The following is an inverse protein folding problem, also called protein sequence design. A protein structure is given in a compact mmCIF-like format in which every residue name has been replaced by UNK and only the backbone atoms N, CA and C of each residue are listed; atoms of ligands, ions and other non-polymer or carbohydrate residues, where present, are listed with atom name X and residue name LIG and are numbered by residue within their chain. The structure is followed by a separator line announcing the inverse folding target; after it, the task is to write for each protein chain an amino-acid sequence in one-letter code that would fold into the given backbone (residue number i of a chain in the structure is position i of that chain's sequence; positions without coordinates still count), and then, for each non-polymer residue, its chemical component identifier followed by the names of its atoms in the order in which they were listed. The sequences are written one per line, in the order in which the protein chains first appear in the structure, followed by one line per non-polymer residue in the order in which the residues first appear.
data_IF_263443925603
#
_entry.id   IF_263443925603
#
_cell.length_a   1.000
_cell.length_b   1.000
_cell.length_c   1.000
_cell.angle_alpha   90.00
_cell.angle_beta   90.00
_cell.angle_gamma   90.00
#
_symmetry.space_group_name_H-M   'P 1'
#
loop_
_entity.id
_entity.type
_entity.pdbx_description
1 polymer ?
#
# COMPACT_ATOMS: atom_id res chain seq x y z
N UNK A 1 -15.75 -28.42 27.11
CA UNK A 1 -15.88 -27.23 26.14
C UNK A 1 -16.41 -25.94 27.13
N UNK A 2 -15.35 -25.32 27.19
CA UNK A 2 -15.90 -23.98 27.94
C UNK A 2 -16.34 -23.38 26.89
N UNK A 3 -16.93 -22.62 26.94
CA UNK A 3 -18.05 -21.74 26.06
C UNK A 3 -16.74 -20.19 26.13
N UNK A 4 -16.59 -19.93 25.19
CA UNK A 4 -15.86 -18.54 25.13
C UNK A 4 -17.13 -17.69 25.01
N UNK A 5 -16.96 -16.70 26.41
CA UNK A 5 -17.73 -15.86 26.47
C UNK A 5 -17.58 -14.83 25.29
N UNK A 6 -18.56 -14.24 24.55
CA UNK A 6 -18.77 -13.15 23.65
C UNK A 6 -17.93 -12.12 24.15
N UNK A 7 -17.09 -11.50 23.30
CA UNK A 7 -16.60 -10.04 23.58
C UNK A 7 -17.86 -8.99 24.14
N UNK A 8 -17.12 -8.33 25.27
CA UNK A 8 -18.30 -7.50 25.92
C UNK A 8 -18.01 -6.13 25.01
N UNK A 9 -19.53 -5.39 24.79
CA UNK A 9 -19.71 -4.54 23.85
C UNK A 9 -19.26 -2.84 24.93
N UNK A 10 -19.17 -2.07 24.16
CA UNK A 10 -18.15 -1.72 22.90
C UNK A 10 -16.88 -2.99 23.00
N UNK A 11 -16.44 -2.91 21.60
CA UNK A 11 -15.59 -3.57 21.60
C UNK A 11 -14.51 -2.74 22.38
N UNK A 12 -13.16 -3.71 23.16
CA UNK A 12 -12.18 -2.72 23.43
C UNK A 12 -10.66 -3.57 22.43
N UNK A 13 -9.95 -3.35 23.71
CA UNK A 13 -8.47 -4.12 22.72
C UNK A 13 -8.19 -5.41 22.46
N UNK A 14 -8.18 -5.59 21.16
CA UNK A 14 -7.87 -6.86 20.69
C UNK A 14 -6.71 -7.19 19.84
N UNK A 15 -6.05 -8.52 19.77
CA UNK A 15 -4.78 -8.87 19.04
C UNK A 15 -4.87 -10.26 18.27
N UNK A 16 -5.06 -10.08 16.97
CA UNK A 16 -5.90 -11.58 16.73
C UNK A 16 -4.41 -12.42 16.61
N UNK A 17 -4.65 -13.29 15.52
CA UNK A 17 -3.57 -13.72 15.25
C UNK A 17 -3.14 -13.63 13.65
N UNK A 18 -2.31 -13.85 12.91
CA UNK A 18 -2.28 -12.49 11.59
C UNK A 18 -2.85 -13.99 10.26
N UNK A 19 -2.70 -15.07 10.68
CA UNK A 19 -3.58 -15.83 9.72
C UNK A 19 -2.17 -16.04 9.03
N UNK A 20 -3.29 -16.20 7.41
CA UNK A 20 -2.33 -16.48 6.00
C UNK A 20 -1.21 -15.43 5.93
N UNK A 21 0.21 -15.72 5.72
CA UNK A 21 1.21 -14.60 5.17
C UNK A 21 1.62 -15.53 3.96
N UNK A 22 1.96 -14.03 3.21
CA UNK A 22 2.62 -14.60 1.87
C UNK A 22 4.34 -15.18 2.22
N UNK A 23 4.62 -16.23 1.28
CA UNK A 23 5.78 -16.74 1.14
C UNK A 23 6.77 -15.42 0.92
N UNK A 24 7.63 -15.02 1.54
CA UNK A 24 8.86 -14.06 1.58
C UNK A 24 9.38 -14.09 0.01
N UNK A 25 9.57 -15.15 -0.76
CA UNK A 25 10.06 -15.51 -2.08
C UNK A 25 8.95 -14.54 -3.16
N UNK A 26 7.65 -15.25 -2.81
CA UNK A 26 6.52 -14.85 -3.90
C UNK A 26 6.46 -12.71 -3.75
N UNK A 27 6.65 -12.32 -2.18
CA UNK A 27 6.51 -11.03 -1.66
C UNK A 27 7.62 -10.28 -2.50
N UNK A 28 9.00 -11.28 -2.26
CA UNK A 28 10.19 -10.37 -2.70
C UNK A 28 10.06 -10.15 -4.59
N UNK A 29 9.13 -10.94 -4.88
CA UNK A 29 9.37 -10.95 -6.27
C UNK A 29 8.43 -10.11 -7.07
N UNK A 30 7.78 -9.71 -6.32
CA UNK A 30 6.68 -7.70 -6.74
C UNK A 30 8.10 -6.94 -6.37
N UNK A 31 8.95 -6.75 -5.60
CA UNK A 31 10.05 -5.57 -5.99
C UNK A 31 10.47 -4.96 -7.15
N UNK A 32 9.69 -3.88 -7.08
CA UNK A 32 10.15 -2.69 -8.39
C UNK A 32 8.90 -3.14 -9.54
N UNK A 33 7.69 -3.78 -9.23
CA UNK A 33 6.38 -4.00 -9.91
C UNK A 33 5.75 -2.90 -9.87
N UNK A 34 5.62 -1.64 -10.80
CA UNK A 34 4.50 -0.35 -10.63
C UNK A 34 3.53 -0.68 -10.02
N UNK A 35 3.10 0.16 -8.86
CA UNK A 35 1.60 -0.03 -8.66
C UNK A 35 0.54 0.08 -9.84
N UNK A 36 0.65 0.96 -10.72
CA UNK A 36 0.19 1.28 -11.92
C UNK A 36 0.26 -0.16 -12.60
N UNK A 37 0.94 -0.90 -13.12
CA UNK A 37 0.49 -2.24 -13.39
C UNK A 37 -0.17 -3.12 -12.81
N UNK A 38 -0.15 -3.06 -11.52
CA UNK A 38 -0.25 -3.62 -10.42
C UNK A 38 -1.87 -3.78 -10.08
N UNK A 39 -2.40 -2.48 -10.18
CA UNK A 39 -4.08 -1.84 -10.45
C UNK A 39 -4.38 -1.94 -11.92
N UNK A 40 -3.44 -1.98 -13.10
CA UNK A 40 -4.42 -2.45 -14.10
C UNK A 40 -4.78 -3.79 -14.06
N UNK A 41 -3.36 -5.12 -13.68
CA UNK A 41 -3.97 -6.48 -13.73
C UNK A 41 -4.90 -6.64 -12.55
N UNK A 42 -5.67 -5.67 -11.76
CA UNK A 42 -6.87 -5.79 -10.71
C UNK A 42 -7.85 -5.56 -11.40
N UNK A 43 -7.82 -4.56 -12.28
CA UNK A 43 -9.30 -4.38 -13.60
C UNK A 43 -8.94 -2.89 -13.03
N UNK A 44 -7.70 -1.98 -12.88
CA UNK A 44 -7.91 -0.57 -12.76
C UNK A 44 -9.22 -0.01 -11.66
N UNK A 45 -9.46 -0.84 -10.74
CA UNK A 45 -10.50 -0.46 -9.53
C UNK A 45 -9.71 -0.79 -8.25
N UNK A 46 -8.66 -1.08 -8.29
CA UNK A 46 -7.87 -1.13 -6.61
C UNK A 46 -6.70 -0.13 -6.76
N UNK A 47 -6.65 0.41 -5.68
CA UNK A 47 -5.61 1.83 -5.76
C UNK A 47 -5.89 2.38 -4.06
N UNK A 48 -5.51 3.40 -3.58
CA UNK A 48 -5.06 4.29 -2.71
C UNK A 48 -6.05 5.34 -2.91
N UNK A 49 -7.13 5.97 -2.05
CA UNK A 49 -6.81 7.48 -2.77
C UNK A 49 -6.92 8.32 -1.47
N UNK A 50 -6.03 9.89 -1.65
CA UNK A 50 -5.62 10.90 -0.66
C UNK A 50 -4.32 10.21 0.02
N UNK A 51 -3.74 9.14 0.16
CA UNK A 51 -2.35 8.86 0.00
C UNK A 51 -0.92 9.41 -0.32
N UNK A 52 -0.30 10.02 0.50
CA UNK A 52 0.55 10.69 -0.29
C UNK A 52 2.49 9.84 0.19
N UNK A 53 3.20 9.73 -0.45
CA UNK A 53 4.48 9.76 0.12
C UNK A 53 4.95 10.62 0.60
N UNK A 54 5.76 10.55 2.43
CA UNK A 54 6.35 11.41 3.12
C UNK A 54 7.97 11.24 3.16
N UNK A 55 8.14 9.90 2.44
CA UNK A 55 9.73 9.68 2.19
C UNK A 55 10.22 10.17 1.02
N UNK A 56 11.24 11.04 0.99
CA UNK A 56 12.10 12.22 0.25
C UNK A 56 12.56 11.79 -0.98
N UNK A 57 12.93 10.68 -0.92
CA UNK A 57 13.09 9.59 -2.30
C UNK A 57 11.87 8.86 -2.95
N UNK A 58 11.63 9.27 -3.89
CA UNK A 58 10.08 8.94 -4.95
C UNK A 58 10.73 7.47 -5.31
N UNK A 59 11.94 7.63 -5.74
CA UNK A 59 12.53 6.38 -5.86
C UNK A 59 12.33 4.95 -5.15
N UNK A 60 11.81 5.11 -3.56
CA UNK A 60 11.87 4.52 -2.53
C UNK A 60 10.74 3.74 -2.88
N UNK A 61 10.61 2.37 -2.71
CA UNK A 61 9.15 1.67 -3.34
C UNK A 61 8.96 0.78 -1.81
N UNK A 62 7.92 0.41 -1.04
CA UNK A 62 7.16 -0.13 -0.57
C UNK A 62 6.74 -1.69 -1.05
N UNK A 63 7.25 -2.93 -0.45
CA UNK A 63 6.12 -4.01 -0.80
C UNK A 63 6.64 -5.11 0.37
N UNK A 64 5.42 -5.86 1.10
CA UNK A 64 5.58 -6.48 2.08
C UNK A 64 4.09 -6.92 2.39
N UNK A 65 4.09 -7.99 3.47
CA UNK A 65 2.83 -8.16 4.20
C UNK A 65 2.55 -7.53 4.55
N UNK A 66 1.05 -7.30 4.89
CA UNK A 66 0.01 -6.53 5.95
C UNK A 66 0.31 -6.66 7.46
N UNK A 67 0.68 -6.23 8.20
CA UNK A 67 -0.08 -5.83 9.57
C UNK A 67 -0.96 -4.99 10.01
N UNK A 68 -2.01 -5.03 9.85
CA UNK A 68 -3.14 -4.50 9.81
C UNK A 68 -3.28 -3.72 11.45
N UNK A 69 -4.06 -3.00 11.64
CA UNK A 69 -4.20 -2.02 12.76
C UNK A 69 -5.35 -0.92 12.79
N UNK A 70 -6.50 -1.74 13.49
CA UNK A 70 -7.35 -0.42 13.58
C UNK A 70 -7.36 0.29 14.63
N UNK A 71 -7.42 1.87 14.85
CA UNK A 71 -7.34 2.74 16.00
C UNK A 71 -8.62 3.30 16.12
N UNK A 72 -8.41 4.08 17.15
CA UNK A 72 -9.60 5.18 17.43
C UNK A 72 -8.92 6.52 16.86
N UNK A 73 -9.79 7.42 16.01
CA UNK A 73 -9.12 8.44 15.02
C UNK A 73 -8.26 9.31 16.24
N UNK A 74 -7.12 9.80 16.29
CA UNK A 74 -6.28 10.36 17.30
C UNK A 74 -5.41 9.42 18.11
N UNK A 75 -5.61 8.23 17.83
CA UNK A 75 -5.14 7.15 19.38
C UNK A 75 -4.12 6.47 18.43
N UNK A 76 -2.64 6.36 19.70
CA UNK A 76 -1.76 5.46 18.76
C UNK A 76 -1.56 4.04 19.81
N UNK A 77 -2.25 3.86 20.66
CA UNK A 77 -1.56 2.35 21.37
C UNK A 77 -1.54 1.49 20.90
N UNK A 78 -2.64 1.18 20.01
CA UNK A 78 -2.23 0.19 19.37
C UNK A 78 -1.20 -0.34 17.99
N UNK A 79 -0.88 0.92 17.42
CA UNK A 79 0.17 1.47 16.81
C UNK A 79 1.20 0.91 17.27
N UNK A 80 1.33 1.25 18.73
CA UNK A 80 2.90 1.26 19.82
C UNK A 80 2.98 -0.69 19.54
N UNK A 81 2.05 -1.17 20.43
CA UNK A 81 1.38 -2.71 20.24
C UNK A 81 2.12 -3.12 19.34
N UNK A 82 1.60 -2.86 18.05
CA UNK A 82 1.67 -3.24 16.41
C UNK A 82 3.29 -3.42 15.98
N UNK A 83 4.39 -2.65 16.07
CA UNK A 83 5.47 -2.34 16.64
C UNK A 83 6.10 -3.44 16.91
N UNK A 84 5.63 -3.97 18.41
CA UNK A 84 6.26 -4.66 18.88
C UNK A 84 5.93 -6.21 18.55
N UNK A 85 4.93 -6.66 18.01
CA UNK A 85 4.24 -7.70 16.99
C UNK A 85 5.33 -8.17 15.39
N UNK A 86 6.21 -6.98 14.95
CA UNK A 86 5.68 -6.80 13.73
C UNK A 86 7.51 -7.48 13.59
N UNK A 87 7.35 -8.03 12.23
CA UNK A 87 8.35 -9.19 11.91
C UNK A 87 9.04 -8.23 10.43
N UNK A 88 10.63 -8.48 10.60
CA UNK A 88 11.10 -7.98 8.91
C UNK A 88 10.28 -8.22 8.06
N UNK A 89 10.21 -7.29 7.17
CA UNK A 89 9.31 -7.06 5.72
C UNK A 89 7.62 -6.79 5.75
N UNK A 90 7.60 -6.74 6.84
CA UNK A 90 5.89 -6.19 7.19
C UNK A 90 6.09 -4.59 7.12
N UNK A 91 4.30 -4.60 6.44
CA UNK A 91 4.08 -3.16 6.50
C UNK A 91 2.83 -2.90 7.23
N UNK A 92 3.10 -2.17 8.37
CA UNK A 92 1.87 -1.30 9.08
C UNK A 92 1.14 -1.04 8.21
N UNK A 93 -0.41 -1.62 8.64
CA UNK A 93 -1.38 -0.49 7.87
C UNK A 93 -2.48 0.11 8.88
N UNK A 94 -2.19 1.28 8.98
CA UNK A 94 -2.68 1.65 9.95
C UNK A 94 -4.47 2.13 9.44
N UNK A 95 -5.90 1.82 9.87
CA UNK A 95 -6.74 2.43 9.62
C UNK A 95 -7.27 3.60 11.12
N UNK A 96 -6.69 4.58 10.63
CA UNK A 96 -7.08 5.94 11.34
C UNK A 96 -8.02 6.49 11.28
N UNK A 97 -9.20 5.42 10.40
CA UNK A 97 -10.43 6.66 9.79
C UNK A 97 -10.59 7.74 8.99
N UNK A 98 -8.85 8.29 8.41
CA UNK A 98 -8.70 9.12 7.69
C UNK A 98 -8.81 10.58 8.63
N UNK A 99 -9.05 10.33 9.53
CA UNK A 99 -8.55 11.70 10.90
C UNK A 99 -7.36 12.32 10.56
N UNK A 100 -6.93 13.98 10.43
CA UNK A 100 -5.70 14.33 9.93
C UNK A 100 -5.59 15.54 11.35
N UNK A 101 -6.53 15.61 12.02
CA UNK A 101 -6.23 16.30 13.61
C UNK A 101 -5.02 16.08 14.11
N UNK A 102 -4.84 14.96 14.56
CA UNK A 102 -3.28 14.03 15.17
C UNK A 102 -2.81 13.26 14.89
N UNK A 103 -1.63 13.32 14.98
CA UNK A 103 -0.58 12.27 14.68
C UNK A 103 -0.36 11.00 14.96
N UNK A 104 -0.95 10.18 14.46
CA UNK A 104 -0.68 8.78 14.59
C UNK A 104 0.93 8.08 15.17
N UNK A 105 1.79 8.47 14.17
CA UNK A 105 3.05 8.76 13.94
C UNK A 105 4.08 9.78 13.88
N UNK A 106 4.96 9.37 14.52
CA UNK A 106 6.13 10.07 14.21
C UNK A 106 7.76 9.75 14.34
N UNK A 107 8.70 10.44 14.66
CA UNK A 107 9.71 10.02 14.41
C UNK A 107 10.42 8.98 15.27
N UNK A 108 10.05 8.65 16.76
CA UNK A 108 10.51 7.51 17.52
C UNK A 108 9.76 6.28 16.71
N UNK A 109 8.65 6.26 16.69
CA UNK A 109 8.20 5.02 15.86
C UNK A 109 8.36 4.99 14.73
N UNK A 110 9.01 5.59 13.87
CA UNK A 110 9.93 5.69 12.71
C UNK A 110 11.35 4.67 12.98
N UNK A 111 11.99 4.96 13.91
CA UNK A 111 12.95 4.80 14.58
C UNK A 111 12.84 2.95 15.07
N UNK A 112 11.93 3.00 15.86
CA UNK A 112 11.04 1.43 16.06
C UNK A 112 10.75 0.59 14.82
N UNK A 113 10.32 1.21 13.95
CA UNK A 113 9.71 0.63 12.93
C UNK A 113 11.60 0.14 12.10
N UNK A 114 12.15 0.85 11.74
CA UNK A 114 13.71 0.55 11.34
C UNK A 114 14.62 -0.09 12.18
N UNK A 115 14.12 0.13 12.86
CA UNK A 115 15.05 -1.33 14.12
C UNK A 115 14.25 -3.12 13.95
N UNK A 116 13.47 -3.20 13.77
CA UNK A 116 12.35 -4.23 13.44
C UNK A 116 11.90 -4.47 11.46
N UNK A 117 13.50 -3.74 11.09
CA UNK A 117 13.27 -4.15 9.48
C UNK A 117 11.79 -3.85 8.86
N UNK A 118 11.07 -3.43 9.22
CA UNK A 118 9.96 -3.05 8.50
C UNK A 118 10.02 -2.40 6.84
N UNK A 119 9.19 -2.82 5.72
CA UNK A 119 9.20 -2.79 4.32
C UNK A 119 8.55 -1.38 4.58
N UNK A 120 7.52 -0.88 5.62
CA UNK A 120 7.24 0.66 5.60
C UNK A 120 5.73 0.64 5.98
N UNK A 121 5.47 1.45 6.11
CA UNK A 121 4.41 2.52 7.16
C UNK A 121 3.25 2.95 5.72
N UNK A 122 1.82 2.38 6.49
CA UNK A 122 0.92 3.57 5.31
C UNK A 122 -0.34 3.71 6.76
N UNK A 123 -0.40 4.97 6.49
CA UNK A 123 -1.48 5.24 8.13
C UNK A 123 -2.43 6.57 6.98
N UNK A 124 -3.98 5.42 7.41
CA UNK A 124 -5.21 6.22 6.86
C UNK A 124 -5.62 7.22 7.95
N UNK A 125 -4.14 8.52 8.02
CA UNK A 125 -4.54 9.10 9.11
C UNK A 125 -3.26 10.96 8.66
N UNK A 126 -2.94 11.24 9.65
CA UNK A 126 -1.84 12.12 9.78
C UNK A 126 -0.28 11.59 10.65
N UNK A 127 0.64 12.04 10.08
CA UNK A 127 1.78 11.88 11.02
C UNK A 127 2.76 13.37 11.34
N UNK A 128 3.84 13.14 11.96
CA UNK A 128 4.56 14.72 12.41
C UNK A 128 6.25 13.84 12.36
N UNK A 129 6.83 14.96 12.85
CA UNK A 129 8.16 14.71 12.35
C UNK A 129 8.74 14.85 11.11
N UNK A 130 7.65 15.43 9.76
CA UNK A 130 7.77 15.05 8.74
C UNK A 130 9.66 15.37 8.09
N UNK A 131 10.08 16.35 9.12
CA UNK A 131 11.71 15.79 8.33
C UNK A 131 12.49 14.53 8.59
N UNK A 132 12.36 14.35 9.43
CA UNK A 132 12.21 13.12 9.94
C UNK A 132 12.10 11.93 8.65
N UNK A 133 11.15 11.91 8.30
CA UNK A 133 10.45 11.09 7.45
C UNK A 133 11.16 11.41 6.21
N UNK A 134 11.30 12.80 5.31
CA UNK A 134 11.53 12.56 4.30
C UNK A 134 13.35 12.31 3.84
N UNK A 135 13.93 12.73 5.60
CA UNK A 135 15.40 12.01 4.98
C UNK A 135 15.42 11.00 5.65
N UNK A 136 14.50 9.63 5.88
CA UNK A 136 14.31 8.78 5.82
C UNK A 136 14.92 7.61 5.38
N UNK A 137 14.80 6.36 5.31
CA UNK A 137 15.19 5.26 4.15
C UNK A 137 13.72 4.19 4.26
N UNK A 138 12.76 4.43 4.90
CA UNK A 138 11.78 3.62 5.65
C UNK A 138 10.71 4.69 4.71
N UNK A 139 9.61 3.44 3.88
CA UNK A 139 8.79 4.25 2.68
C UNK A 139 7.45 4.66 3.85
N UNK A 140 6.95 5.71 4.01
CA UNK A 140 5.90 5.90 4.71
C UNK A 140 5.01 6.79 3.52
N UNK A 141 3.43 6.14 3.69
CA UNK A 141 2.66 7.16 3.08
C UNK A 141 1.48 7.38 4.17
N UNK A 142 0.91 8.58 3.73
CA UNK A 142 -0.11 9.27 4.84
C UNK A 142 -1.07 9.89 4.06
N UNK A 143 -2.18 10.15 5.10
CA UNK A 143 -3.32 11.57 4.41
C UNK A 143 -2.64 13.17 4.57
N UNK A 144 -1.86 12.85 5.60
CA UNK A 144 -1.51 14.77 5.53
C UNK A 144 -0.40 14.56 7.20
N UNK A 145 0.17 15.45 7.65
CA UNK A 145 0.96 15.93 8.65
C UNK A 145 0.14 16.66 9.54
N UNK A 146 0.19 16.46 10.84
CA UNK A 146 -0.46 17.08 11.97
C UNK A 146 0.61 17.53 13.17
N UNK A 147 0.56 18.02 13.40
CA UNK A 147 2.03 18.52 15.22
C UNK A 147 1.25 18.17 16.36
N UNK A 148 0.03 17.78 16.34
CA UNK A 148 -0.87 17.52 17.50
C UNK A 148 -0.40 16.25 17.61
N UNK A 149 -0.02 15.39 18.93
CA UNK A 149 0.31 14.20 19.86
C UNK A 149 -0.70 13.76 19.68
N UNK A 150 -0.49 12.45 19.46
CA UNK A 150 -1.98 10.99 19.85
C UNK A 150 -2.36 11.20 21.30
N UNK A 151 -3.19 10.39 21.79
CA UNK A 151 -3.53 9.87 23.18
C UNK A 151 -3.14 8.00 22.86
N UNK A 152 -3.13 7.60 23.80
CA UNK A 152 -2.66 6.15 24.11
C UNK A 152 -3.62 5.62 24.92
N UNK A 153 -5.11 5.64 24.57
CA UNK A 153 -6.16 4.95 25.68
C UNK A 153 -6.62 3.98 25.11
N UNK A 154 -6.78 3.87 23.62
CA UNK A 154 -7.22 3.10 22.46
C UNK A 154 -8.83 3.34 22.80
N UNK A 155 -9.64 2.44 22.37
CA UNK A 155 -9.63 1.22 22.03
C UNK A 155 -9.11 1.33 20.69
N UNK A 156 -8.96 -0.07 20.30
CA UNK A 156 -8.33 -0.67 18.83
C UNK A 156 -8.17 -1.96 18.60
N UNK A 157 -7.65 -2.64 17.41
CA UNK A 157 -7.57 -3.86 16.99
C UNK A 157 -6.31 -4.23 16.12
N UNK A 158 -5.60 -4.98 16.04
CA UNK A 158 -4.35 -5.72 15.17
C UNK A 158 -4.77 -7.18 15.08
N UNK A 159 -4.34 -7.33 13.90
CA UNK A 159 -4.64 -8.40 12.47
C UNK A 159 -5.98 -8.24 12.51
N UNK A 160 -6.80 -7.39 11.98
CA UNK A 160 -8.18 -7.55 11.57
C UNK A 160 -8.61 -6.81 9.87
N UNK A 161 -9.61 -7.19 9.13
CA UNK A 161 -9.64 -6.89 8.23
C UNK A 161 -10.10 -5.24 8.24
N UNK A 162 -9.42 -4.43 7.64
CA UNK A 162 -9.64 -3.17 8.11
C UNK A 162 -9.69 -2.50 6.18
N UNK A 163 -10.28 -0.77 6.95
CA UNK A 163 -10.35 0.02 5.60
C UNK A 163 -9.43 1.09 5.60
N UNK A 164 -8.72 1.28 4.32
CA UNK A 164 -7.43 2.49 4.74
C UNK A 164 -7.00 2.90 3.22
N UNK A 165 -7.77 4.25 3.85
CA UNK A 165 -7.30 5.11 1.96
C UNK A 165 -8.53 4.64 1.03
N UNK A 166 -9.83 4.34 1.08
CA UNK A 166 -10.29 3.36 0.16
C UNK A 166 -10.07 2.06 -0.71
N UNK A 167 -8.86 0.91 0.21
CA UNK A 167 -8.78 0.02 0.32
C UNK A 167 -8.86 -0.99 1.38
N UNK A 168 -9.84 -2.40 0.94
CA UNK A 168 -9.65 -3.22 1.96
C UNK A 168 -8.53 -3.98 2.05
N UNK A 169 -8.33 -3.73 3.09
CA UNK A 169 -6.95 -4.58 3.28
C UNK A 169 -7.06 -5.94 4.59
N UNK A 170 -6.75 -7.03 4.42
CA UNK A 170 -6.89 -8.02 5.35
C UNK A 170 -5.32 -7.96 5.81
N UNK A 171 -4.93 -8.67 7.17
CA UNK A 171 -4.22 -9.35 7.72
C UNK A 171 -3.33 -10.05 6.46
N UNK A 172 -2.26 -9.66 6.41
CA UNK A 172 -1.48 -11.14 5.49
C UNK A 172 -1.35 -10.58 3.79
N UNK A 173 -2.10 -9.53 3.32
CA UNK A 173 -2.02 -8.83 1.99
C UNK A 173 -0.78 -8.26 1.73
N UNK A 174 -0.32 -8.43 0.55
CA UNK A 174 0.87 -7.92 -0.27
C UNK A 174 0.24 -6.81 -0.26
N UNK A 175 0.92 -5.67 0.39
CA UNK A 175 0.75 -4.16 0.03
C UNK A 175 2.09 -3.91 -0.77
N UNK A 176 1.71 -2.62 -1.77
CA UNK A 176 3.02 -2.20 -2.78
C UNK A 176 2.29 -0.98 -2.54
N UNK A 177 3.47 -0.11 -2.50
CA UNK A 177 3.90 1.40 -2.89
C UNK A 177 4.97 2.17 -3.68
N UNK A 178 4.38 3.15 -4.47
CA UNK A 178 5.73 4.07 -5.21
C UNK A 178 4.79 5.26 -5.34
N UNK A 179 5.71 6.34 -5.86
CA UNK A 179 5.16 7.97 -6.20
C UNK A 179 3.95 7.73 -6.74
N UNK A 180 2.84 7.04 -7.32
CA UNK A 180 1.74 7.21 -7.54
C UNK A 180 0.74 6.72 -6.40
N UNK A 181 0.87 5.59 -5.33
CA UNK A 181 -0.03 5.80 -4.31
C UNK A 181 0.37 4.18 -3.59
N UNK A 182 -0.37 3.19 -3.40
CA UNK A 182 -0.18 2.25 -2.66
C UNK A 182 -1.80 1.44 -2.89
N UNK A 183 -1.15 -0.28 -3.21
CA UNK A 183 -2.05 -1.09 -3.33
C UNK A 183 -1.90 -2.07 -3.34
N UNK A 184 -3.37 -2.78 -3.01
CA UNK A 184 -2.88 -4.35 -1.88
C UNK A 184 -3.67 -5.34 -2.65
N UNK A 185 -3.16 -6.60 -2.62
CA UNK A 185 -3.45 -7.76 -3.19
C UNK A 185 -3.42 -9.04 -1.78
N UNK A 186 -4.79 -9.96 -2.46
CA UNK A 186 -5.19 -11.05 -1.17
C UNK A 186 -3.48 -11.99 -1.62
N UNK A 187 -3.22 -12.82 -0.74
CA UNK A 187 -2.23 -13.77 -0.96
C UNK A 187 -2.52 -14.61 -1.60
N UNK A 188 -4.17 -14.94 -2.21
CA UNK A 188 -4.21 -16.28 -3.16
C UNK A 188 -3.91 -16.19 -4.39
N UNK A 189 -4.28 -14.78 -4.33
CA UNK A 189 -4.34 -14.02 -6.22
C UNK A 189 -2.56 -13.89 -6.38
N UNK A 190 -1.25 -14.19 -5.58
CA UNK A 190 -0.24 -13.31 -5.98
C UNK A 190 0.50 -14.07 -7.27
N UNK A 191 -0.02 -15.31 -7.64
CA UNK A 191 0.93 -16.45 -8.15
C UNK A 191 0.55 -16.02 -9.60
N UNK A 192 -0.96 -15.69 -9.64
CA UNK A 192 -1.59 -15.46 -11.17
C UNK A 192 -0.87 -13.68 -11.27
N UNK A 193 -1.50 -12.85 -10.78
CA UNK A 193 -0.86 -11.49 -10.54
C UNK A 193 0.22 -11.14 -10.74
N UNK A 194 1.33 -11.81 -10.66
CA UNK A 194 2.75 -11.71 -10.65
C UNK A 194 3.06 -12.44 -12.43
N UNK A 195 2.55 -13.26 -12.61
CA UNK A 195 2.66 -13.41 -14.04
C UNK A 195 1.81 -12.51 -14.80
N UNK A 196 0.67 -12.46 -14.61
CA UNK A 196 -0.12 -11.10 -15.20
C UNK A 196 0.80 -9.88 -15.37
N UNK A 197 1.37 -9.66 -14.37
CA UNK A 197 2.37 -8.07 -14.26
C UNK A 197 3.79 -8.18 -14.99
N UNK A 198 4.14 -9.50 -14.82
CA UNK A 198 5.37 -9.75 -15.98
C UNK A 198 5.20 -9.53 -17.02
N UNK A 199 4.38 -9.98 -17.75
CA UNK A 199 3.41 -10.15 -19.24
C UNK A 199 2.79 -8.55 -19.80
N UNK A 200 2.58 -7.70 -18.87
CA UNK A 200 2.42 -6.43 -18.82
C UNK A 200 2.80 -5.48 -18.94
N UNK A 201 4.46 -5.44 -17.90
CA UNK A 201 5.76 -5.13 -17.91
C UNK A 201 6.16 -5.35 -19.50
N UNK A 202 6.17 -6.59 -20.01
CA UNK A 202 6.87 -6.44 -21.57
C UNK A 202 6.28 -6.00 -22.71
N UNK A 203 4.52 -6.03 -22.67
CA UNK A 203 3.92 -5.32 -23.28
C UNK A 203 4.43 -3.82 -23.62
N UNK A 204 4.68 -3.37 -22.56
CA UNK A 204 4.72 -1.59 -21.75
C UNK A 204 6.49 -1.51 -22.31
N UNK A 205 7.57 -2.27 -22.27
CA UNK A 205 8.74 -2.46 -22.55
C UNK A 205 8.69 -2.13 -24.22
N UNK A 206 7.70 -3.01 -24.76
CA UNK A 206 7.79 -3.18 -26.40
C UNK A 206 7.12 -1.27 -26.88
N UNK A 207 6.13 -1.25 -25.89
CA UNK A 207 5.35 -0.15 -26.82
C UNK A 207 6.56 1.41 -26.31
N UNK A 208 7.16 1.03 -25.31
CA UNK A 208 7.81 2.41 -25.03
C UNK A 208 8.94 2.30 -25.70
N UNK A 209 9.21 1.16 -26.15
CA UNK A 209 10.52 0.88 -27.42
C UNK A 209 10.34 1.36 -28.66
N UNK A 210 9.09 1.40 -29.12
CA UNK A 210 8.45 2.15 -30.14
C UNK A 210 8.31 3.23 -30.50
N UNK A 211 8.17 3.82 -29.44
CA UNK A 211 8.07 5.61 -29.28
C UNK A 211 8.92 6.14 -29.08
N UNK A 212 9.95 5.27 -28.78
CA UNK A 212 11.22 6.54 -27.89
C UNK A 212 11.95 6.01 -29.98
N UNK A 213 11.73 4.54 -30.60
CA UNK A 213 12.40 4.93 -31.94
C UNK A 213 11.68 6.17 -32.79
N UNK A 214 10.04 6.08 -32.62
CA UNK A 214 9.45 6.97 -33.34
C UNK A 214 9.76 8.11 -33.37
N UNK A 215 10.44 8.73 -32.27
CA UNK A 215 11.00 10.26 -32.02
C UNK A 215 12.07 10.50 -33.27
N UNK A 216 12.82 9.59 -33.50
CA UNK A 216 13.71 9.67 -34.33
C UNK A 216 13.38 9.12 -36.19
N UNK A 217 12.05 8.17 -35.95
CA UNK A 217 11.50 7.91 -37.65
C UNK A 217 10.06 8.23 -37.72
N UNK A 218 9.44 9.26 -38.32
CA UNK A 218 8.42 9.65 -38.12
C UNK A 218 7.39 8.82 -39.24
N UNK A 219 8.14 7.91 -39.91
CA UNK A 219 7.07 6.51 -40.30
C UNK A 219 6.79 5.43 -39.40
N UNK A 220 6.92 4.91 -38.74
CA UNK A 220 6.95 4.47 -37.04
C UNK A 220 5.24 4.97 -36.90
N UNK A 221 5.05 6.67 -37.26
CA UNK A 221 3.99 6.78 -36.05
C UNK A 221 2.48 6.52 -37.02
N UNK A 222 2.55 5.93 -37.83
CA UNK A 222 1.31 5.49 -38.80
C UNK A 222 0.88 4.61 -38.36
N UNK A 223 1.26 3.39 -37.33
CA UNK A 223 1.39 2.17 -36.71
C UNK A 223 0.39 2.42 -35.36
N UNK A 224 0.87 3.83 -34.42
CA UNK A 224 -0.13 3.79 -33.43
C UNK A 224 -1.40 5.08 -34.01
N UNK A 225 -1.40 5.11 -35.49
CA UNK A 225 -3.24 5.41 -35.56
C UNK A 225 -3.48 4.37 -36.11
N UNK A 226 -3.21 3.58 -36.84
CA UNK A 226 -3.92 2.24 -36.97
C UNK A 226 -4.71 1.49 -36.11
N UNK A 227 -3.90 1.58 -35.01
CA UNK A 227 -3.92 0.89 -34.04
C UNK A 227 -5.36 1.51 -32.88
N UNK A 228 -5.25 3.27 -32.93
CA UNK A 228 -6.28 3.66 -32.07
C UNK A 228 -7.46 4.06 -33.44
N UNK A 229 -7.49 4.03 -34.32
CA UNK A 229 -8.29 3.76 -35.00
C UNK A 229 -9.29 2.12 -35.26
N UNK A 230 -8.60 1.71 -35.04
CA UNK A 230 -9.37 -0.16 -35.19
C UNK A 230 -9.91 0.05 -33.62
N UNK A 231 -9.30 0.58 -32.63
CA UNK A 231 -10.37 0.34 -30.73
C UNK A 231 -11.19 1.29 -31.19
N UNK A 232 -12.08 2.64 -31.90
CA UNK A 232 -12.63 3.28 -32.33
C UNK A 232 -13.57 2.71 -32.96
N UNK A 233 -13.22 2.08 -33.96
CA UNK A 233 -13.95 1.86 -35.07
C UNK A 233 -14.86 0.27 -34.24
N UNK A 234 -13.75 -0.46 -33.53
CA UNK A 234 -14.48 -1.57 -32.76
C UNK A 234 -15.83 -1.41 -31.93
N UNK A 235 -15.95 0.39 -31.51
CA UNK A 235 -16.73 0.76 -30.59
C UNK A 235 -17.97 1.75 -31.20
N UNK A 236 -18.02 1.66 -32.95
CA UNK A 236 -18.72 2.47 -33.44
C UNK A 236 -17.91 3.90 -33.87
N UNK A 237 -17.26 4.01 -33.54
CA UNK A 237 -16.82 5.30 -33.97
C UNK A 237 -16.31 5.49 -35.17
N UNK A 238 -17.11 6.88 -36.34
CA UNK A 238 -16.20 6.48 -37.50
C UNK A 238 -15.15 7.25 -37.84
N UNK A 239 -14.20 6.75 -37.89
CA UNK A 239 -12.45 6.93 -38.21
C UNK A 239 -12.26 6.72 -39.28
#
# INVERSE_FOLDING_TARGET
MTATAAPAWPPGFAVHDRGIVPDPKLVAAFRGVPTAVVSDCLGRTVGSRGLRPYHGDLALTLCGAALTVRVRPGDNLMIHKALTLARAGDVIVVDGSGDVSHALMGGLMRLAALARELAGVVVDGSIRDSVEWAEGELPVFARGVSHRGPTKDGPGEINVPIACAGLSVSPGDLVLGDADGVVVAAPDRLPTLLEAAREKLAEEAEQQAHHLASQHDPSLRGRDMERVDALLRARGCPV
#
